data_IF_526323246436
#
_entry.id   IF_526323246436
#
_cell.length_a   1.000
_cell.length_b   1.000
_cell.length_c   1.000
_cell.angle_alpha   90.00
_cell.angle_beta   90.00
_cell.angle_gamma   90.00
#
_symmetry.space_group_name_H-M   'P 1'
#
loop_
_entity.id
_entity.type
_entity.pdbx_description
1 polymer ?
#
# COMPACT_ATOMS: atom_id res chain seq x y z
N UNK A 1 27.54 5.37 -14.47
CA UNK A 1 26.33 6.57 -14.36
C UNK A 1 26.48 6.68 -13.01
N UNK A 2 26.17 7.95 -12.56
CA UNK A 2 25.83 7.87 -10.76
C UNK A 2 24.66 7.21 -10.58
N UNK A 3 23.87 6.91 -9.34
CA UNK A 3 22.89 6.97 -8.69
C UNK A 3 21.69 8.09 -9.20
N UNK A 4 22.17 9.53 -9.15
CA UNK A 4 21.06 10.53 -9.48
C UNK A 4 20.75 10.68 -10.54
N UNK A 5 21.94 10.06 -12.00
CA UNK A 5 21.62 10.11 -13.16
C UNK A 5 20.62 9.04 -13.30
N UNK A 6 21.13 7.82 -12.55
CA UNK A 6 20.08 6.91 -12.89
C UNK A 6 18.81 6.98 -12.49
N UNK A 7 18.63 7.75 -11.70
CA UNK A 7 17.22 7.87 -11.29
C UNK A 7 16.76 9.10 -11.69
N UNK A 8 17.30 10.14 -12.29
CA UNK A 8 16.59 11.08 -13.44
C UNK A 8 16.46 10.28 -14.92
N UNK A 9 16.51 9.20 -15.08
CA UNK A 9 16.64 8.53 -16.11
C UNK A 9 15.26 8.06 -16.24
N UNK A 10 15.07 7.03 -15.06
CA UNK A 10 14.03 6.35 -14.83
C UNK A 10 12.45 7.14 -14.12
N UNK A 11 12.67 8.55 -13.55
CA UNK A 11 11.84 9.24 -13.33
C UNK A 11 11.32 10.18 -15.02
N UNK A 12 12.55 9.99 -15.68
CA UNK A 12 12.11 10.43 -17.55
C UNK A 12 11.40 9.36 -17.97
N UNK A 13 11.24 8.43 -17.70
CA UNK A 13 10.21 7.09 -18.43
C UNK A 13 8.83 7.42 -18.32
N UNK A 14 8.09 7.23 -19.26
CA UNK A 14 6.82 7.48 -19.22
C UNK A 14 5.73 6.98 -18.17
N UNK A 15 5.07 6.71 -17.19
CA UNK A 15 4.11 6.19 -16.43
C UNK A 15 2.99 5.18 -17.17
N UNK A 16 2.75 5.35 -18.47
CA UNK A 16 1.62 4.72 -19.36
C UNK A 16 2.27 4.93 -20.74
N UNK A 17 2.78 3.66 -21.40
CA UNK A 17 2.87 3.47 -22.61
C UNK A 17 1.44 2.91 -23.34
N UNK A 18 1.56 3.30 -24.35
CA UNK A 18 0.52 2.81 -25.37
C UNK A 18 0.28 1.43 -25.33
N UNK A 19 1.27 0.93 -25.48
CA UNK A 19 1.43 -0.80 -26.09
C UNK A 19 2.08 -1.58 -25.46
N UNK A 20 2.27 -1.25 -24.15
CA UNK A 20 2.76 -2.72 -23.15
C UNK A 20 1.69 -3.65 -22.77
N UNK A 21 2.35 -5.16 -23.05
CA UNK A 21 1.76 -6.55 -22.80
C UNK A 21 2.58 -6.69 -21.83
N UNK A 22 1.94 -8.20 -21.05
CA UNK A 22 2.91 -8.85 -19.94
C UNK A 22 3.74 -9.40 -20.79
N UNK A 23 3.53 -10.00 -21.99
CA UNK A 23 5.02 -10.28 -23.41
C UNK A 23 6.01 -9.75 -23.53
N UNK A 24 5.76 -8.13 -23.36
CA UNK A 24 6.53 -7.38 -23.51
C UNK A 24 7.74 -7.68 -22.24
N UNK A 25 7.37 -7.57 -20.82
CA UNK A 25 7.99 -7.31 -19.42
C UNK A 25 8.60 -9.29 -19.50
N UNK A 26 8.03 -10.12 -19.96
CA UNK A 26 8.24 -11.05 -20.34
C UNK A 26 9.26 -11.56 -20.64
N UNK A 27 9.36 -10.77 -22.19
CA UNK A 27 10.74 -11.27 -23.03
C UNK A 27 12.10 -9.66 -21.92
N UNK A 28 11.50 -9.65 -21.53
CA UNK A 28 12.78 -8.33 -20.86
C UNK A 28 13.30 -9.40 -19.45
N UNK A 29 12.05 -9.61 -19.08
CA UNK A 29 12.82 -10.84 -18.07
C UNK A 29 13.74 -12.18 -19.07
N UNK A 30 13.08 -12.81 -19.84
CA UNK A 30 13.95 -13.22 -20.59
C UNK A 30 15.69 -13.11 -20.65
N UNK A 31 16.41 -11.55 -20.86
CA UNK A 31 17.14 -11.19 -21.37
C UNK A 31 17.62 -10.92 -19.72
N UNK A 32 16.67 -11.04 -18.87
CA UNK A 32 17.68 -11.12 -17.69
C UNK A 32 17.80 -12.51 -16.68
N UNK A 33 17.72 -13.42 -17.68
CA UNK A 33 17.63 -14.99 -17.03
C UNK A 33 16.90 -15.03 -15.93
N UNK A 34 15.60 -14.15 -16.25
CA UNK A 34 14.49 -15.08 -14.98
C UNK A 34 14.63 -15.16 -13.85
N UNK A 35 15.15 -13.60 -13.27
CA UNK A 35 15.80 -14.28 -12.07
C UNK A 35 14.50 -13.94 -10.73
N UNK A 36 13.47 -14.00 -11.10
CA UNK A 36 12.58 -14.29 -10.23
C UNK A 36 12.20 -15.86 -10.16
N UNK A 37 12.47 -16.49 -11.13
CA UNK A 37 12.25 -17.70 -11.03
C UNK A 37 12.80 -18.90 -10.33
N UNK A 38 12.48 -19.83 -9.15
CA UNK A 38 12.65 -20.22 -8.41
C UNK A 38 11.73 -19.62 -7.29
N UNK A 39 11.86 -18.29 -6.79
CA UNK A 39 11.35 -17.88 -5.39
C UNK A 39 10.06 -18.05 -5.26
N UNK A 40 10.02 -18.02 -3.75
CA UNK A 40 8.85 -18.10 -2.97
C UNK A 40 7.89 -16.91 -3.29
N UNK A 41 6.70 -16.68 -3.77
CA UNK A 41 6.07 -14.98 -4.14
C UNK A 41 5.05 -14.90 -3.98
N UNK A 42 4.47 -14.22 -2.79
CA UNK A 42 3.46 -13.89 -2.47
C UNK A 42 2.96 -12.37 -3.44
N UNK A 43 1.89 -12.58 -3.79
CA UNK A 43 1.20 -11.60 -5.10
C UNK A 43 0.17 -10.87 -4.21
N UNK A 44 0.07 -9.50 -4.40
CA UNK A 44 -1.05 -8.86 -3.22
C UNK A 44 -1.61 -7.52 -4.43
N UNK A 45 -2.81 -7.87 -4.68
CA UNK A 45 -3.63 -6.73 -5.68
C UNK A 45 -4.91 -6.06 -4.18
N UNK A 46 -5.26 -4.85 -4.58
CA UNK A 46 -6.29 -4.65 -4.18
C UNK A 46 -6.48 -2.68 -4.61
N UNK A 47 -7.72 -1.94 -3.88
CA UNK A 47 -7.50 -0.99 -3.72
C UNK A 47 -6.68 0.11 -2.68
N UNK A 48 -7.08 -0.23 -1.82
CA UNK A 48 -6.38 0.08 -0.08
C UNK A 48 -5.92 -1.03 0.09
N UNK A 49 -4.92 -0.78 1.52
CA UNK A 49 -4.32 -1.62 2.14
C UNK A 49 -3.39 -3.11 1.66
N UNK A 50 -3.18 -2.55 0.07
CA UNK A 50 -1.98 -3.55 -0.37
C UNK A 50 -0.44 -3.50 0.67
N UNK A 51 -0.04 -2.24 0.48
CA UNK A 51 1.11 -1.98 1.38
C UNK A 51 1.03 -2.68 3.17
N UNK A 52 0.12 -2.59 3.78
CA UNK A 52 -0.26 -2.43 4.78
C UNK A 52 -0.04 -4.19 4.87
N UNK A 53 -0.98 -4.93 4.28
CA UNK A 53 -0.91 -6.52 4.47
C UNK A 53 0.54 -7.09 3.61
N UNK A 54 1.03 -6.39 2.79
CA UNK A 54 2.49 -7.08 2.78
C UNK A 54 3.53 -6.70 3.58
N UNK A 55 3.50 -5.42 4.48
CA UNK A 55 4.27 -4.92 5.49
C UNK A 55 3.97 -6.09 6.69
N UNK A 56 2.87 -6.67 6.75
CA UNK A 56 2.28 -7.87 8.02
C UNK A 56 2.83 -8.65 7.59
N UNK A 57 2.80 -9.71 6.05
CA UNK A 57 3.36 -10.64 5.52
C UNK A 57 4.87 -10.35 6.00
N UNK A 58 5.53 -9.72 5.08
CA UNK A 58 7.07 -9.44 5.57
C UNK A 58 7.44 -9.53 7.15
N UNK A 59 6.59 -8.98 8.32
CA UNK A 59 7.32 -9.28 9.28
C UNK A 59 6.94 -10.44 10.24
N UNK A 60 5.56 -10.73 9.40
CA UNK A 60 5.95 -12.41 10.06
C UNK A 60 6.18 -13.22 9.41
N UNK A 61 7.35 -13.74 7.92
CA UNK A 61 8.69 -14.52 7.83
C UNK A 61 9.44 -14.08 8.33
N UNK A 62 9.87 -12.62 8.47
CA UNK A 62 11.35 -12.07 9.00
C UNK A 62 10.81 -12.80 10.38
N UNK A 63 9.78 -12.73 11.42
CA UNK A 63 9.93 -13.83 12.61
C UNK A 63 10.10 -15.13 12.55
N UNK A 64 9.88 -15.36 10.88
CA UNK A 64 10.00 -16.88 10.88
C UNK A 64 11.40 -17.21 10.80
N UNK A 65 12.19 -16.50 10.83
CA UNK A 65 13.80 -16.19 10.10
C UNK A 65 14.01 -16.13 8.81
N UNK A 66 13.19 -16.10 7.80
CA UNK A 66 13.46 -16.09 6.93
C UNK A 66 13.73 -14.66 6.14
N UNK A 67 14.36 -14.29 4.40
CA UNK A 67 15.17 -13.39 3.92
C UNK A 67 13.96 -12.69 3.06
N UNK A 68 13.50 -11.79 3.03
CA UNK A 68 12.36 -11.30 2.59
C UNK A 68 12.61 -10.50 1.64
N UNK A 69 12.14 -10.45 0.60
CA UNK A 69 12.41 -9.25 -0.56
C UNK A 69 10.99 -8.31 -0.70
N UNK A 70 10.77 -7.43 -0.31
CA UNK A 70 9.23 -6.41 -0.93
C UNK A 70 9.69 -5.42 -1.80
N UNK A 71 8.34 -5.73 -3.00
CA UNK A 71 8.11 -4.58 -3.64
C UNK A 71 7.59 -3.95 -3.46
N UNK A 72 7.23 -2.52 -3.26
CA UNK A 72 5.67 -1.71 -2.96
C UNK A 72 5.88 -0.44 -4.46
N UNK A 73 4.91 0.12 -3.98
CA UNK A 73 4.16 1.16 -4.19
C UNK A 73 3.11 2.24 -3.78
N UNK A 74 3.49 3.29 -4.24
CA UNK A 74 4.94 4.48 -4.29
C UNK A 74 5.73 4.29 -3.23
N UNK A 75 6.47 4.99 -3.46
CA UNK A 75 7.42 5.62 -2.40
C UNK A 75 6.78 6.82 -2.12
N UNK A 76 7.57 7.01 -0.60
CA UNK A 76 6.96 8.54 0.19
C UNK A 76 8.39 9.56 0.05
N UNK A 77 9.44 8.74 0.14
CA UNK A 77 10.83 9.87 -0.11
C UNK A 77 11.59 9.44 -0.91
N UNK A 78 12.02 8.17 -0.99
CA UNK A 78 13.02 7.83 -2.16
C UNK A 78 12.44 6.76 -2.97
N UNK A 79 13.21 6.72 -4.30
CA UNK A 79 12.81 5.62 -4.72
C UNK A 79 13.19 4.09 -4.64
N UNK A 80 14.02 4.13 -3.38
CA UNK A 80 14.75 2.85 -3.37
C UNK A 80 13.75 2.36 -2.03
N UNK A 81 12.81 3.07 -1.25
CA UNK A 81 11.69 2.62 -0.56
C UNK A 81 10.93 1.38 -1.36
N UNK A 82 10.90 1.62 -2.26
CA UNK A 82 10.15 0.27 -3.54
C UNK A 82 11.06 -0.58 -3.31
N UNK A 83 12.15 -0.78 -3.18
CA UNK A 83 13.36 -2.49 -2.72
C UNK A 83 13.67 -2.57 -1.42
N UNK A 84 12.78 -3.16 -0.83
CA UNK A 84 13.08 -3.66 0.81
C UNK A 84 13.81 -5.13 0.63
N UNK A 85 14.99 -5.50 1.56
CA UNK A 85 15.01 -6.99 1.96
C UNK A 85 14.94 -6.45 3.79
N UNK A 86 14.05 -7.04 4.10
CA UNK A 86 13.39 -7.58 5.84
C UNK A 86 12.91 -5.97 5.47
N UNK A 87 13.44 -5.36 6.55
CA UNK A 87 12.69 -3.75 6.38
C UNK A 87 13.62 -2.55 6.32
N UNK A 88 14.84 -2.91 5.87
CA UNK A 88 16.02 -1.70 4.72
C UNK A 88 15.57 -1.73 3.69
N UNK A 89 15.17 -0.16 3.88
CA UNK A 89 15.65 -0.10 1.79
C UNK A 89 17.28 -0.62 1.29
N UNK A 90 17.10 -0.83 -0.30
CA UNK A 90 18.49 -0.68 -0.81
C UNK A 90 18.99 0.21 -0.76
N UNK A 91 20.56 0.07 -0.53
CA UNK A 91 21.30 0.93 -0.74
C UNK A 91 21.50 1.81 -2.53
N UNK A 92 22.36 3.03 -2.46
CA UNK A 92 22.18 3.58 -3.81
C UNK A 92 23.46 2.37 -4.85
N UNK A 93 24.30 1.88 -4.32
CA UNK A 93 24.95 1.20 -5.01
C UNK A 93 23.92 -0.07 -5.64
N UNK A 94 23.05 -0.90 -4.77
CA UNK A 94 22.49 -2.39 -5.36
C UNK A 94 21.53 -1.39 -6.25
N UNK A 95 20.94 -0.22 -6.29
CA UNK A 95 20.20 0.04 -6.85
C UNK A 95 20.93 0.44 -8.41
N UNK A 96 21.66 1.06 -8.62
CA UNK A 96 22.53 1.26 -9.72
C UNK A 96 23.04 0.24 -9.96
N UNK A 97 23.69 -0.64 -9.88
CA UNK A 97 23.66 -1.73 -10.14
C UNK A 97 22.78 -2.09 -11.09
N UNK A 98 21.66 -2.63 -10.19
CA UNK A 98 20.36 -3.32 -10.75
C UNK A 98 19.75 -2.61 -12.03
N UNK A 99 19.79 -1.13 -12.21
CA UNK A 99 19.61 -0.11 -13.13
C UNK A 99 20.27 -0.31 -14.64
N UNK A 100 21.67 -0.73 -13.89
CA UNK A 100 22.73 -0.57 -14.99
C UNK A 100 22.63 -2.09 -15.65
N UNK A 101 22.41 -3.20 -14.93
CA UNK A 101 21.61 -3.98 -15.76
C UNK A 101 20.57 -4.60 -16.19
N UNK A 102 19.25 -3.48 -15.92
CA UNK A 102 18.21 -3.57 -16.80
C UNK A 102 18.23 -2.84 -17.64
N UNK A 103 19.02 -1.89 -17.88
CA UNK A 103 19.26 -0.79 -19.15
C UNK A 103 20.30 -1.37 -20.12
N UNK A 104 20.96 -2.18 -19.83
CA UNK A 104 21.35 -3.07 -20.87
C UNK A 104 20.71 -4.13 -21.40
N UNK A 105 19.83 -5.12 -21.21
CA UNK A 105 18.58 -5.34 -21.23
C UNK A 105 17.56 -4.54 -21.89
N UNK A 106 17.78 -3.36 -21.87
CA UNK A 106 16.61 -2.72 -22.68
C UNK A 106 17.14 -2.03 -24.13
N UNK A 107 18.85 -1.82 -24.02
CA UNK A 107 19.31 -1.37 -25.26
C UNK A 107 19.09 -2.25 -25.92
N UNK A 108 19.51 -3.56 -25.30
CA UNK A 108 19.57 -4.98 -26.09
C UNK A 108 17.87 -5.03 -27.10
N UNK A 109 16.96 -5.21 -26.16
CA UNK A 109 16.01 -5.38 -26.75
C UNK A 109 15.46 -4.25 -27.52
N UNK A 110 15.57 -2.92 -27.63
CA UNK A 110 15.50 -1.70 -28.56
C UNK A 110 15.89 -1.61 -29.88
N UNK A 111 17.15 -2.30 -29.65
CA UNK A 111 17.93 -2.27 -30.95
C UNK A 111 17.49 -3.90 -31.83
N UNK A 112 16.89 -4.77 -31.30
CA UNK A 112 16.18 -5.75 -31.95
C UNK A 112 14.47 -5.06 -32.36
N UNK A 113 14.22 -4.14 -32.45
CA UNK A 113 12.96 -3.52 -32.84
C UNK A 113 11.94 -3.45 -31.48
N UNK A 114 12.31 -3.65 -30.33
CA UNK A 114 11.30 -4.03 -28.99
C UNK A 114 10.93 -2.10 -28.44
N UNK A 115 10.23 -1.89 -27.93
CA UNK A 115 9.85 -0.70 -27.65
C UNK A 115 10.66 -0.56 -25.73
N UNK A 116 10.47 1.02 -25.29
CA UNK A 116 11.08 1.18 -24.03
C UNK A 116 9.94 0.51 -22.95
N UNK A 117 10.36 0.11 -21.88
CA UNK A 117 9.48 -0.25 -20.82
C UNK A 117 8.91 1.14 -20.35
N UNK A 118 7.91 0.88 -19.45
CA UNK A 118 7.25 1.55 -18.91
C UNK A 118 8.26 2.00 -17.30
N UNK A 119 8.27 3.44 -16.73
CA UNK A 119 8.52 3.64 -15.69
C UNK A 119 8.20 2.07 -14.30
N UNK A 120 7.01 1.83 -14.32
CA UNK A 120 6.35 0.70 -13.14
C UNK A 120 7.40 -1.03 -13.98
N UNK A 121 7.15 -0.86 -15.40
CA UNK A 121 8.21 -2.38 -15.65
C UNK A 121 9.52 -2.55 -15.18
N UNK A 122 10.40 -1.15 -15.49
CA UNK A 122 11.62 -0.92 -15.86
C UNK A 122 11.61 -1.23 -13.84
N UNK A 123 11.07 -0.37 -12.72
CA UNK A 123 11.33 -0.92 -11.39
C UNK A 123 10.89 -2.38 -10.70
N UNK A 124 9.99 -3.07 -11.34
CA UNK A 124 9.96 -4.35 -11.59
C UNK A 124 10.83 -5.22 -11.85
N UNK A 125 11.76 -4.96 -13.19
CA UNK A 125 12.91 -5.69 -13.72
C UNK A 125 14.12 -5.87 -12.65
N UNK A 126 14.30 -4.55 -12.18
CA UNK A 126 15.18 -4.22 -10.80
C UNK A 126 14.66 -4.72 -9.91
N UNK A 127 13.61 -5.07 -9.37
CA UNK A 127 13.04 -6.10 -8.51
C UNK A 127 13.73 -7.06 -8.28
N UNK A 128 13.33 -7.77 -9.51
CA UNK A 128 13.74 -9.19 -9.93
C UNK A 128 15.20 -9.44 -9.64
N UNK A 129 15.98 -8.56 -10.23
CA UNK A 129 17.67 -8.75 -9.98
C UNK A 129 18.01 -8.44 -8.70
N UNK A 130 17.75 -7.71 -7.89
CA UNK A 130 17.99 -7.36 -6.59
C UNK A 130 17.41 -8.31 -5.64
N UNK A 131 16.18 -8.99 -5.62
CA UNK A 131 15.80 -9.98 -4.99
C UNK A 131 16.45 -10.90 -5.06
N UNK A 132 17.42 -11.54 -6.59
CA UNK A 132 17.75 -12.27 -6.40
C UNK A 132 19.25 -12.42 -6.32
N UNK A 133 19.70 -11.31 -6.37
CA UNK A 133 21.12 -10.81 -5.40
C UNK A 133 21.17 -10.99 -4.53
N UNK A 134 19.74 -10.60 -3.70
CA UNK A 134 19.82 -10.80 -2.33
C UNK A 134 19.73 -11.89 -1.47
N UNK A 135 19.34 -13.35 -2.68
CA UNK A 135 19.65 -14.71 -2.14
C UNK A 135 17.94 -14.75 -1.55
N UNK A 136 17.34 -14.26 -1.32
CA UNK A 136 15.82 -14.19 -0.39
C UNK A 136 15.21 -15.18 -0.67
N UNK A 137 14.23 -15.46 0.56
CA UNK A 137 13.97 -16.73 0.63
C UNK A 137 12.55 -16.60 0.30
N UNK A 138 11.55 -15.41 0.27
CA UNK A 138 10.43 -14.77 0.18
C UNK A 138 10.31 -13.66 -0.47
N UNK A 139 9.32 -13.44 -1.91
CA UNK A 139 8.98 -12.58 -2.16
C UNK A 139 7.78 -11.75 -1.95
N UNK A 140 7.42 -10.29 -1.76
CA UNK A 140 6.22 -9.86 -1.43
C UNK A 140 6.51 -8.76 -2.78
N UNK A 141 5.27 -9.31 -3.48
CA UNK A 141 4.99 -8.27 -4.87
C UNK A 141 3.72 -7.23 -4.41
N UNK A 142 3.90 -6.29 -4.38
CA UNK A 142 2.76 -5.22 -4.26
C UNK A 142 2.00 -4.79 -5.75
N UNK A 143 0.93 -5.20 -6.49
CA UNK A 143 0.74 -4.63 -7.88
C UNK A 143 0.69 -3.16 -7.64
N UNK A 144 1.10 -2.12 -8.56
CA UNK A 144 1.35 -0.98 -8.77
C UNK A 144 -0.31 -0.69 -9.15
N UNK A 145 -1.16 -1.09 -10.04
CA UNK A 145 -2.04 -0.19 -10.58
C UNK A 145 -2.94 -1.91 -11.33
N UNK A 146 -4.02 -1.69 -10.50
CA UNK A 146 -5.26 -2.71 -11.35
C UNK A 146 -4.65 -4.18 -10.60
N UNK A 147 -4.38 -5.20 -11.97
CA UNK A 147 -3.49 -6.44 -11.94
C UNK A 147 -3.27 -6.63 -13.26
N UNK A 148 -4.54 -7.32 -13.95
CA UNK A 148 -4.30 -8.07 -15.13
C UNK A 148 -3.02 -7.56 -15.95
N UNK A 149 -3.23 -6.55 -16.31
CA UNK A 149 -1.78 -6.02 -17.12
C UNK A 149 -1.00 -5.22 -16.27
N UNK A 150 -0.89 -5.13 -14.63
CA UNK A 150 0.35 -5.22 -13.94
C UNK A 150 1.50 -5.70 -14.30
N UNK A 151 2.97 -5.01 -14.65
CA UNK A 151 4.17 -5.70 -14.57
C UNK A 151 4.45 -6.84 -13.72
N UNK A 152 3.97 -6.98 -12.63
CA UNK A 152 3.84 -8.24 -12.23
C UNK A 152 3.72 -9.24 -12.32
N UNK A 153 1.92 -8.99 -13.02
CA UNK A 153 1.50 -9.98 -13.66
C UNK A 153 1.98 -11.04 -14.05
N UNK A 154 3.62 -10.72 -14.60
CA UNK A 154 4.00 -12.02 -15.17
C UNK A 154 4.57 -13.37 -14.70
N UNK A 155 4.54 -13.40 -13.46
CA UNK A 155 4.55 -14.35 -12.52
C UNK A 155 3.69 -15.12 -12.51
N UNK A 156 4.12 -16.29 -12.76
CA UNK A 156 3.16 -17.28 -13.38
C UNK A 156 2.47 -18.46 -12.47
N UNK A 157 3.44 -18.80 -11.33
CA UNK A 157 3.45 -19.54 -10.22
C UNK A 157 3.59 -18.57 -8.56
N UNK A 158 2.96 -17.86 -8.51
CA UNK A 158 2.93 -17.06 -6.83
C UNK A 158 2.27 -18.72 -5.83
N UNK A 159 2.89 -18.28 -4.72
CA UNK A 159 2.79 -19.23 -3.58
C UNK A 159 1.13 -18.97 -3.12
N UNK A 160 0.50 -17.58 -3.12
CA UNK A 160 -0.66 -17.18 -3.23
C UNK A 160 -1.41 -15.98 -3.92
N UNK A 161 -2.35 -15.78 -3.96
CA UNK A 161 -2.77 -14.34 -4.50
C UNK A 161 -3.68 -13.61 -3.54
N UNK A 162 -3.17 -12.11 -3.41
CA UNK A 162 -4.01 -11.67 -2.16
C UNK A 162 -4.85 -10.81 -2.81
N UNK A 163 -5.82 -10.61 -2.48
CA UNK A 163 -7.24 -9.28 -3.09
C UNK A 163 -7.26 -8.55 -1.90
N UNK A 164 -6.93 -7.18 -1.09
CA UNK A 164 -7.40 -6.33 -0.42
C UNK A 164 -8.69 -5.95 -0.54
N UNK A 165 -8.92 -4.75 0.10
CA UNK A 165 -10.28 -3.79 -0.06
C UNK A 165 -10.40 -3.47 -1.50
N UNK A 166 -11.42 -3.38 -2.14
CA UNK A 166 -11.91 -3.24 -3.36
C UNK A 166 -12.67 -1.70 -3.14
N UNK A 167 -12.36 -0.51 -3.19
CA UNK A 167 -13.32 0.84 -3.52
C UNK A 167 -12.96 1.11 -4.79
N UNK A 168 -13.80 2.54 -5.34
CA UNK A 168 -13.69 2.70 -6.27
C UNK A 168 -12.24 4.27 -6.31
N UNK A 169 -11.76 3.42 -7.45
CA UNK A 169 -10.03 4.50 -7.54
C UNK A 169 -9.94 4.18 -9.22
N UNK A 170 -9.03 4.66 -9.31
CA UNK A 170 -8.24 5.11 -10.64
C UNK A 170 -9.28 4.44 -12.02
N UNK A 171 -10.62 5.47 -12.00
CA UNK A 171 -12.14 5.20 -12.32
C UNK A 171 -11.97 5.14 -13.83
N UNK A 172 -11.11 5.89 -14.72
CA UNK A 172 -10.71 6.44 -15.84
C UNK A 172 -10.14 4.62 -16.77
N UNK A 173 -8.99 4.29 -15.90
CA UNK A 173 -8.22 2.83 -16.16
C UNK A 173 -8.98 1.86 -15.96
N UNK A 174 -9.52 1.47 -14.67
CA UNK A 174 -10.09 0.28 -14.20
C UNK A 174 -11.70 0.14 -14.40
N UNK A 175 -12.43 1.20 -14.33
CA UNK A 175 -13.77 1.01 -14.47
C UNK A 175 -14.36 1.62 -13.55
N UNK A 176 -15.86 2.26 -13.55
CA UNK A 176 -16.67 2.71 -12.60
C UNK A 176 -16.98 2.47 -11.90
N UNK A 177 -17.13 0.72 -11.68
CA UNK A 177 -17.76 0.03 -11.04
C UNK A 177 -16.70 -0.72 -9.91
N UNK A 178 -17.43 -1.19 -8.70
CA UNK A 178 -15.94 -2.23 -7.75
C UNK A 178 -16.05 -3.38 -8.66
N UNK A 179 -17.21 -4.31 -9.34
CA UNK A 179 -17.08 -5.32 -9.91
C UNK A 179 -16.05 -4.88 -11.21
N UNK A 180 -16.01 -4.13 -11.76
CA UNK A 180 -14.88 -3.93 -12.96
C UNK A 180 -13.59 -3.73 -12.17
N UNK A 181 -13.63 -3.18 -11.60
CA UNK A 181 -12.06 -2.51 -10.87
C UNK A 181 -11.83 -4.69 -9.92
N UNK A 182 -12.77 -4.93 -9.18
CA UNK A 182 -12.39 -5.93 -9.19
C UNK A 182 -11.91 -7.43 -10.06
N UNK A 183 -12.68 -7.56 -11.49
CA UNK A 183 -12.07 -8.14 -12.25
C UNK A 183 -10.81 -8.15 -12.98
N UNK A 184 -10.36 -6.42 -13.15
CA UNK A 184 -8.80 -6.15 -13.13
C UNK A 184 -7.94 -6.70 -12.19
N UNK A 185 -8.55 -6.06 -10.90
CA UNK A 185 -7.54 -6.51 -9.84
C UNK A 185 -7.73 -8.61 -9.44
N UNK A 186 -8.20 -9.07 -9.96
CA UNK A 186 -8.97 -10.75 -10.13
C UNK A 186 -7.76 -11.16 -11.06
N UNK A 187 -6.83 -10.30 -12.46
CA UNK A 187 -6.82 -10.53 -13.09
C UNK A 187 -5.00 -11.42 -12.87
N UNK A 188 -4.63 -11.17 -11.44
CA UNK A 188 -3.70 -11.36 -11.04
C UNK A 188 -3.23 -13.17 -10.61
N UNK A 189 -4.87 -13.97 -10.35
CA UNK A 189 -5.00 -15.33 -9.72
C UNK A 189 -4.56 -15.91 -10.97
N UNK A 190 -4.18 -17.09 -10.20
CA UNK A 190 -3.54 -18.35 -11.61
C UNK A 190 -3.85 -18.97 -10.84
N UNK A 191 -3.88 -20.39 -12.34
CA UNK A 191 -4.92 -21.77 -12.10
C UNK A 191 -4.09 -22.38 -10.59
N UNK A 192 -4.91 -23.16 -9.88
CA UNK A 192 -4.36 -23.78 -8.25
C UNK A 192 -4.02 -23.28 -7.39
N UNK A 193 -3.68 -21.57 -7.59
CA UNK A 193 -2.91 -21.20 -6.55
C UNK A 193 -3.84 -20.66 -5.37
N UNK A 194 -3.98 -20.57 -4.35
CA UNK A 194 -4.59 -20.08 -3.23
C UNK A 194 -5.10 -18.84 -3.47
N UNK A 195 -6.64 -18.06 -3.40
CA UNK A 195 -6.26 -16.75 -2.99
C UNK A 195 -7.68 -16.52 -1.83
N UNK A 196 -6.59 -15.77 -1.35
CA UNK A 196 -7.21 -14.87 0.21
C UNK A 196 -7.49 -13.43 -0.29
N UNK A 197 -8.98 -13.09 -0.13
CA UNK A 197 -9.20 -11.91 -0.53
C UNK A 197 -10.54 -11.10 0.80
N UNK A 198 -10.67 -9.76 0.70
CA UNK A 198 -11.16 -9.36 1.04
C UNK A 198 -13.14 -9.38 0.95
N UNK A 199 -13.79 -9.95 1.54
CA UNK A 199 -15.15 -10.22 1.34
C UNK A 199 -16.40 -9.04 1.59
N UNK A 200 -16.17 -7.94 2.31
CA UNK A 200 -16.85 -7.27 2.40
C UNK A 200 -17.76 -6.31 1.65
N UNK A 201 -17.02 -6.13 0.30
CA UNK A 201 -17.74 -5.49 -0.52
C UNK A 201 -18.52 -6.97 -2.01
N UNK A 202 -20.08 -6.85 -1.55
CA UNK A 202 -20.50 -8.57 -1.49
C UNK A 202 -20.26 -8.59 -3.54
N UNK A 203 -19.97 -7.56 -4.04
CA UNK A 203 -20.29 -6.85 -5.56
C UNK A 203 -18.85 -7.54 -6.20
N UNK A 204 -17.63 -7.13 -5.48
CA UNK A 204 -16.40 -7.75 -5.53
C UNK A 204 -16.16 -8.81 -5.20
N UNK A 205 -16.37 -9.31 -4.48
CA UNK A 205 -16.06 -10.70 -3.79
C UNK A 205 -17.00 -11.76 -4.38
N UNK A 206 -17.91 -11.95 -4.95
CA UNK A 206 -18.78 -12.29 -5.93
C UNK A 206 -18.11 -12.58 -7.53
N UNK A 207 -17.25 -11.44 -7.59
CA UNK A 207 -16.03 -11.08 -8.78
C UNK A 207 -15.37 -12.21 -9.27
N UNK A 208 -14.16 -12.13 -7.91
CA UNK A 208 -13.09 -12.81 -6.98
C UNK A 208 -13.18 -14.36 -6.93
N UNK A 209 -14.48 -14.67 -5.97
CA UNK A 209 -14.92 -16.09 -5.85
C UNK A 209 -15.10 -16.59 -7.77
N UNK A 210 -16.02 -16.14 -8.33
CA UNK A 210 -16.17 -16.66 -9.38
C UNK A 210 -14.79 -16.82 -10.26
N UNK A 211 -13.87 -15.67 -10.36
CA UNK A 211 -12.50 -15.99 -11.15
C UNK A 211 -11.85 -17.30 -10.78
N UNK A 212 -12.07 -16.86 -9.34
CA UNK A 212 -10.87 -18.03 -8.42
C UNK A 212 -11.63 -19.69 -8.84
N UNK A 213 -12.57 -20.03 -8.80
CA UNK A 213 -13.29 -21.18 -9.45
C UNK A 213 -13.19 -21.43 -10.69
N UNK A 214 -13.50 -20.41 -11.43
CA UNK A 214 -12.80 -20.43 -13.29
C UNK A 214 -11.44 -21.00 -13.25
N UNK A 215 -10.81 -20.30 -11.95
CA UNK A 215 -9.49 -21.59 -12.35
C UNK A 215 -8.76 -22.30 -11.53
N UNK A 216 -9.59 -23.10 -11.07
CA UNK A 216 -9.45 -24.21 -10.15
C UNK A 216 -8.78 -23.44 -9.15
N UNK A 217 -8.83 -22.94 -8.01
CA UNK A 217 -8.21 -22.09 -6.96
C UNK A 217 -9.08 -22.96 -6.02
N UNK A 218 -8.25 -22.95 -4.88
CA UNK A 218 -9.14 -23.06 -3.29
C UNK A 218 -8.69 -21.32 -3.06
N UNK A 219 -9.94 -21.04 -2.53
CA UNK A 219 -10.36 -19.62 -2.13
C UNK A 219 -10.71 -19.08 -0.69
N UNK A 220 -10.85 -18.17 -0.21
CA UNK A 220 -10.81 -18.43 1.31
C UNK A 220 -11.17 -16.29 1.26
N UNK A 221 -11.83 -16.17 1.87
CA UNK A 221 -12.97 -14.95 1.98
C UNK A 221 -13.08 -14.61 3.16
N UNK A 222 -12.81 -13.27 3.94
CA UNK A 222 -12.45 -12.60 5.48
C UNK A 222 -13.42 -11.77 5.11
N UNK A 223 -14.28 -11.82 6.05
CA UNK A 223 -15.28 -10.57 6.44
C UNK A 223 -15.19 -10.41 7.63
N UNK A 224 -15.75 -8.92 7.72
CA UNK A 224 -15.52 -8.14 9.01
C UNK A 224 -15.52 -8.60 10.33
N UNK A 225 -16.82 -10.33 10.09
CA UNK A 225 -17.44 -10.49 11.67
C UNK A 225 -15.84 -11.83 12.09
N UNK A 226 -14.90 -11.76 11.41
CA UNK A 226 -13.90 -12.61 11.84
C UNK A 226 -12.67 -11.81 12.93
N UNK A 227 -13.54 -10.65 12.98
CA UNK A 227 -12.39 -9.30 13.74
C UNK A 227 -13.20 -8.97 14.62
N UNK A 228 -12.77 -8.98 15.98
CA UNK A 228 -13.80 -8.66 17.33
C UNK A 228 -12.50 -7.86 18.15
N UNK A 229 -12.46 -6.30 18.26
CA UNK A 229 -11.84 -5.87 18.98
C UNK A 229 -12.24 -5.77 20.44
N UNK A 230 -10.98 -6.23 21.14
CA UNK A 230 -11.11 -6.10 22.68
C UNK A 230 -10.39 -5.15 23.34
N UNK A 231 -9.80 -4.33 23.17
CA UNK A 231 -9.12 -2.91 23.67
C UNK A 231 -8.62 -2.19 22.45
N UNK A 232 -8.62 -0.98 22.60
CA UNK A 232 -7.73 -0.20 21.48
C UNK A 232 -7.53 1.18 22.57
N UNK A 233 -6.11 1.94 22.17
CA UNK A 233 -5.29 1.96 23.30
C UNK A 233 -4.64 3.12 22.30
N UNK A 234 -4.10 4.05 22.58
CA UNK A 234 -3.28 5.08 21.81
C UNK A 234 -2.13 4.87 21.26
N UNK A 235 -1.31 3.40 21.48
CA UNK A 235 -0.55 2.30 21.16
C UNK A 235 -0.40 0.67 20.47
N UNK A 236 -1.93 1.21 19.88
CA UNK A 236 -2.74 0.12 19.08
C UNK A 236 -3.87 -0.60 19.51
N UNK A 237 -4.89 -1.72 18.62
CA UNK A 237 -5.66 -2.62 19.16
C UNK A 237 -5.33 -4.20 19.21
N UNK A 238 -5.60 -4.19 20.34
CA UNK A 238 -6.04 -5.52 20.56
C UNK A 238 -7.37 -6.09 19.69
N UNK A 239 -7.35 -7.38 19.43
CA UNK A 239 -8.54 -8.13 18.67
C UNK A 239 -8.47 -9.33 18.74
N UNK A 240 -9.48 -10.70 18.95
CA UNK A 240 -10.07 -11.49 18.56
C UNK A 240 -10.16 -11.94 16.79
N UNK A 241 -9.38 -12.79 16.11
CA UNK A 241 -9.53 -13.09 14.94
C UNK A 241 -10.22 -14.53 14.88
N UNK A 242 -11.19 -15.10 14.19
CA UNK A 242 -11.49 -15.85 14.31
C UNK A 242 -11.96 -16.70 12.96
N UNK A 243 -11.40 -17.80 12.65
CA UNK A 243 -11.35 -18.21 11.46
C UNK A 243 -11.73 -19.81 11.41
N UNK A 244 -12.46 -20.34 10.36
CA UNK A 244 -13.06 -21.69 10.39
C UNK A 244 -12.70 -22.30 8.92
N UNK A 245 -11.94 -23.58 9.16
CA UNK A 245 -11.24 -23.81 7.27
C UNK A 245 -12.93 -24.54 6.97
N UNK A 246 -13.81 -24.35 6.52
CA UNK A 246 -14.97 -24.74 6.56
C UNK A 246 -15.07 -25.63 5.14
N UNK A 247 -13.78 -25.95 4.38
CA UNK A 247 -13.87 -26.64 3.62
C UNK A 247 -13.08 -28.12 3.73
N UNK A 248 -12.12 -27.97 4.90
CA UNK A 248 -11.43 -29.43 5.21
C UNK A 248 -11.91 -29.68 6.92
N UNK A 249 -13.56 -29.27 7.09
CA UNK A 249 -14.14 -30.00 8.45
C UNK A 249 -13.32 -29.45 9.41
N UNK A 250 -12.79 -28.07 9.26
CA UNK A 250 -12.29 -27.60 10.58
C UNK A 250 -13.00 -27.31 11.74
N UNK A 251 -12.82 -26.85 13.40
CA UNK A 251 -13.41 -26.11 14.45
C UNK A 251 -12.53 -25.22 14.03
N UNK A 252 -14.11 -24.15 14.62
CA UNK A 252 -13.43 -22.50 14.34
C UNK A 252 -12.52 -22.39 15.25
N UNK A 253 -11.02 -21.53 14.76
CA UNK A 253 -9.96 -21.77 16.00
C UNK A 253 -9.80 -19.84 15.77
N UNK A 254 -9.89 -19.33 17.14
CA UNK A 254 -9.45 -17.70 17.34
C UNK A 254 -7.88 -17.60 18.60
N UNK A 255 -7.79 -16.48 17.24
CA UNK A 255 -6.24 -16.11 17.79
C UNK A 255 -6.39 -14.58 18.27
N UNK A 256 -6.23 -14.35 19.19
CA UNK A 256 -5.54 -12.81 19.51
C UNK A 256 -4.47 -12.09 19.21
N UNK A 257 -4.76 -11.04 18.09
CA UNK A 257 -4.05 -10.60 17.77
C UNK A 257 -3.49 -9.04 18.30
N UNK A 258 -2.51 -8.49 17.86
CA UNK A 258 -2.16 -7.23 18.33
C UNK A 258 -1.76 -6.34 17.26
N UNK A 259 -2.27 -5.37 16.84
CA UNK A 259 -1.50 -4.59 15.64
C UNK A 259 -1.39 -2.99 16.72
N UNK A 260 0.33 -2.42 16.49
CA UNK A 260 0.42 -1.08 16.68
C UNK A 260 -0.21 -0.19 16.26
N UNK A 261 -0.81 -0.32 15.29
CA UNK A 261 -1.63 0.98 14.54
C UNK A 261 -3.23 0.94 15.15
N UNK A 262 -3.84 1.92 15.31
CA UNK A 262 -4.54 2.64 16.08
C UNK A 262 -6.00 2.77 15.19
N UNK A 263 -5.78 2.66 13.96
CA UNK A 263 -7.18 2.65 12.71
C UNK A 263 -7.89 1.51 12.86
N UNK A 264 -9.13 1.00 12.98
CA UNK A 264 -10.32 -0.49 12.75
C UNK A 264 -9.24 -1.17 11.89
N UNK A 265 -9.44 -0.85 10.37
CA UNK A 265 -9.54 -1.07 9.08
C UNK A 265 -8.02 -1.96 8.97
N UNK A 266 -7.44 -1.67 9.57
CA UNK A 266 -5.84 -2.48 9.98
C UNK A 266 -6.16 -3.82 10.65
N UNK A 267 -7.45 -3.72 11.26
CA UNK A 267 -7.75 -5.11 11.56
C UNK A 267 -7.86 -6.60 10.52
N UNK A 268 -8.62 -5.95 9.62
CA UNK A 268 -8.82 -6.68 8.49
C UNK A 268 -8.09 -7.00 7.70
N UNK A 269 -6.80 -6.18 7.38
CA UNK A 269 -5.42 -6.14 6.65
C UNK A 269 -4.47 -6.87 7.80
N UNK A 270 -4.28 -6.66 8.83
CA UNK A 270 -3.18 -8.12 9.50
C UNK A 270 -4.23 -9.58 9.50
N UNK A 271 -5.40 -9.78 10.21
CA UNK A 271 -6.40 -10.70 9.54
C UNK A 271 -6.24 -11.17 8.29
N UNK A 272 -5.95 -10.65 6.99
CA UNK A 272 -6.05 -10.95 5.56
C UNK A 272 -4.55 -11.66 5.41
N UNK A 273 -3.35 -11.20 6.38
CA UNK A 273 -2.44 -11.61 6.00
C UNK A 273 -1.75 -13.07 6.75
N UNK A 274 -2.35 -13.06 8.08
CA UNK A 274 -2.42 -13.84 9.02
C UNK A 274 -3.17 -14.83 8.24
N UNK A 275 -4.48 -14.82 7.39
CA UNK A 275 -5.33 -16.07 7.00
C UNK A 275 -4.06 -16.56 5.95
N UNK A 276 -3.25 -15.71 5.16
CA UNK A 276 -2.73 -16.14 4.58
C UNK A 276 -1.52 -17.36 4.90
N UNK A 277 -1.02 -16.74 5.66
CA UNK A 277 0.26 -17.35 6.66
C UNK A 277 -0.22 -18.60 7.13
N UNK A 278 -1.47 -18.78 8.04
CA UNK A 278 -2.31 -19.83 8.49
C UNK A 278 -2.09 -20.83 6.82
N UNK A 279 -2.84 -20.31 5.84
CA UNK A 279 -3.05 -20.84 4.55
C UNK A 279 -1.90 -21.64 3.97
N UNK A 280 -0.45 -20.86 4.17
CA UNK A 280 0.52 -21.28 3.79
C UNK A 280 1.45 -22.54 4.69
N UNK A 281 1.06 -22.66 5.86
CA UNK A 281 1.63 -23.08 7.03
C UNK A 281 2.73 -24.22 6.74
N UNK A 282 2.49 -25.00 5.54
CA UNK A 282 3.50 -25.88 5.41
C UNK A 282 4.51 -25.68 4.51
N UNK A 283 4.17 -23.92 3.93
CA UNK A 283 5.67 -23.86 3.05
C UNK A 283 6.62 -23.33 4.08
N UNK A 284 6.08 -22.61 5.12
CA UNK A 284 7.10 -22.01 5.93
C UNK A 284 7.57 -22.63 7.50
N UNK A 285 6.36 -23.40 8.28
CA UNK A 285 6.72 -24.20 9.26
C UNK A 285 6.70 -23.26 10.58
N UNK A 286 6.46 -21.87 10.21
CA UNK A 286 6.00 -20.95 11.33
C UNK A 286 4.59 -21.17 12.43
N UNK A 287 4.62 -21.07 13.65
CA UNK A 287 3.89 -21.40 14.54
C UNK A 287 2.90 -19.80 14.38
N UNK A 288 1.62 -20.34 14.56
CA UNK A 288 0.40 -18.77 15.26
C UNK A 288 1.36 -18.15 15.84
N UNK A 289 1.51 -18.48 16.59
CA UNK A 289 2.27 -17.88 17.99
C UNK A 289 3.23 -16.60 17.62
N UNK A 290 4.17 -17.45 16.78
CA UNK A 290 5.42 -16.38 16.43
C UNK A 290 4.72 -15.57 14.95
N UNK A 291 3.56 -15.76 14.41
CA UNK A 291 2.88 -14.89 13.41
C UNK A 291 2.36 -14.18 14.18
N UNK A 292 1.64 -14.06 14.93
CA UNK A 292 0.82 -13.23 15.64
C UNK A 292 1.63 -12.15 16.40
N UNK A 293 3.29 -12.46 17.16
CA UNK A 293 4.59 -11.96 17.25
C UNK A 293 4.90 -11.12 16.53
N UNK A 294 5.35 -11.63 15.29
CA UNK A 294 5.28 -10.43 13.76
C UNK A 294 4.61 -9.44 13.60
N UNK A 295 3.14 -9.47 13.31
CA UNK A 295 1.72 -8.51 13.25
C UNK A 295 2.41 -7.00 14.49
N UNK A 296 2.67 -7.87 15.67
CA UNK A 296 2.53 -7.13 16.35
C UNK A 296 4.01 -6.19 16.66
N UNK A 297 4.72 -6.75 15.44
CA UNK A 297 6.20 -5.59 15.48
C UNK A 297 5.80 -4.66 14.01
N UNK A 298 4.58 -5.06 13.26
CA UNK A 298 4.63 -4.43 12.15
C UNK A 298 5.10 -2.83 11.88
N UNK A 299 5.67 -2.51 11.21
CA UNK A 299 5.80 -0.99 10.98
C UNK A 299 5.57 -0.64 9.36
N UNK A 300 4.57 0.34 9.03
CA UNK A 300 4.34 0.91 7.55
C UNK A 300 4.07 1.72 7.99
N UNK A 301 5.02 3.28 7.59
CA UNK A 301 4.48 4.82 7.32
C UNK A 301 3.45 5.25 6.39
N UNK A 302 2.85 6.53 7.18
CA UNK A 302 1.93 6.60 7.14
C UNK A 302 1.01 6.34 6.57
N UNK A 303 0.46 4.74 7.19
CA UNK A 303 -0.88 4.42 7.65
C UNK A 303 -1.36 5.05 9.18
N UNK A 304 -1.63 5.79 9.89
CA UNK A 304 -2.35 6.42 10.78
C UNK A 304 -1.24 6.03 11.85
N UNK A 305 -0.14 6.83 11.13
CA UNK A 305 1.46 6.87 12.02
C UNK A 305 1.52 7.99 13.10
N UNK A 306 1.79 7.46 14.43
CA UNK A 306 1.69 8.41 15.45
C UNK A 306 3.36 9.35 15.42
N UNK A 307 3.69 10.15 14.64
CA UNK A 307 5.12 10.22 14.35
C UNK A 307 5.73 11.28 15.93
N UNK A 308 5.06 11.68 16.49
CA UNK A 308 4.96 12.63 17.25
C UNK A 308 3.64 12.36 18.42
N UNK A 309 4.16 12.75 19.87
CA UNK A 309 2.91 12.54 20.53
C UNK A 309 1.84 14.03 20.39
N UNK A 310 0.76 13.13 19.94
CA UNK A 310 -0.42 13.43 19.86
C UNK A 310 -0.32 14.63 18.00
N UNK A 311 0.25 13.64 17.34
CA UNK A 311 0.48 13.97 15.86
C UNK A 311 0.39 12.82 14.93
N UNK A 312 -0.32 12.44 14.23
CA UNK A 312 -0.94 11.24 13.73
C UNK A 312 -0.59 12.01 12.23
N UNK A 313 0.30 11.03 10.90
CA UNK A 313 0.29 11.19 9.37
C UNK A 313 -0.54 9.91 9.07
N UNK A 314 -1.40 10.04 7.78
CA UNK A 314 -2.07 9.31 6.72
C UNK A 314 -2.29 9.53 5.57
N UNK A 315 -1.64 8.82 4.73
CA UNK A 315 -1.65 8.68 3.56
C UNK A 315 -3.08 8.63 2.04
N UNK A 316 -3.78 8.59 3.37
CA UNK A 316 -5.08 8.74 2.71
C UNK A 316 -5.54 9.82 1.46
N UNK A 317 -5.85 9.45 0.51
CA UNK A 317 -5.85 10.13 -1.07
C UNK A 317 -7.05 9.76 -1.80
N UNK A 318 -8.53 9.35 -1.56
CA UNK A 318 -9.53 8.73 -1.99
C UNK A 318 -10.23 8.68 -1.39
N UNK A 319 -11.66 8.70 -1.70
CA UNK A 319 -12.79 9.19 -0.81
C UNK A 319 -13.01 8.12 0.56
N UNK A 320 -12.83 6.74 -0.07
CA UNK A 320 -12.86 5.32 0.71
C UNK A 320 -11.73 5.40 1.87
N UNK A 321 -10.21 5.94 1.68
CA UNK A 321 -9.38 6.23 2.22
C UNK A 321 -9.73 7.49 3.52
N UNK A 322 -10.34 8.20 2.88
CA UNK A 322 -10.99 9.51 3.98
C UNK A 322 -11.77 9.02 4.77
N UNK A 323 -13.11 8.22 3.99
CA UNK A 323 -13.88 7.72 5.07
C UNK A 323 -13.33 6.83 6.51
N UNK A 324 -12.28 6.03 6.48
CA UNK A 324 -11.26 5.27 7.17
C UNK A 324 -10.84 6.18 7.99
N UNK A 325 -10.20 7.07 7.43
CA UNK A 325 -9.57 8.75 8.16
C UNK A 325 -10.36 9.09 9.48
N UNK A 326 -11.42 9.26 8.44
CA UNK A 326 -12.46 10.38 9.84
C UNK A 326 -13.32 9.29 10.83
N UNK A 327 -13.40 8.22 10.12
CA UNK A 327 -13.75 6.74 10.92
C UNK A 327 -13.06 6.90 12.75
N UNK A 328 -11.27 6.46 12.08
CA UNK A 328 -10.64 6.65 13.12
C UNK A 328 -10.21 7.97 14.23
N UNK A 329 -10.40 9.15 13.53
CA UNK A 329 -10.00 10.75 13.83
C UNK A 329 -11.20 10.78 14.77
N UNK A 330 -12.21 10.87 14.14
CA UNK A 330 -13.36 10.89 15.17
C UNK A 330 -13.79 10.71 16.68
N UNK A 331 -13.06 8.96 16.49
CA UNK A 331 -12.40 8.37 18.28
C UNK A 331 -12.13 9.25 19.63
N UNK A 332 -11.11 10.24 18.66
CA UNK A 332 -9.91 11.31 19.70
C UNK A 332 -10.95 12.57 19.82
N UNK A 333 -12.25 12.99 18.68
CA UNK A 333 -12.87 14.05 18.84
C UNK A 333 -13.84 14.16 20.45
N UNK A 334 -13.96 13.42 20.75
CA UNK A 334 -14.74 13.63 22.23
C UNK A 334 -13.95 14.10 23.52
N UNK A 335 -12.70 13.86 23.23
CA UNK A 335 -11.40 14.12 24.27
C UNK A 335 -10.53 15.22 23.82
N UNK A 336 -10.59 15.12 22.66
CA UNK A 336 -9.36 16.54 21.84
C UNK A 336 -9.83 17.17 20.65
N UNK A 337 -9.42 18.37 21.04
CA UNK A 337 -9.83 19.59 19.54
C UNK A 337 -8.79 18.77 18.26
N UNK A 338 -9.60 18.72 17.12
CA UNK A 338 -8.79 18.26 15.96
C UNK A 338 -8.44 19.90 15.25
N UNK A 339 -6.82 19.21 14.86
CA UNK A 339 -6.53 20.25 14.19
C UNK A 339 -6.45 19.28 13.17
N UNK A 340 -6.24 19.36 11.70
CA UNK A 340 -6.12 19.08 10.21
C UNK A 340 -4.81 19.96 9.57
N UNK A 341 -4.34 19.10 9.34
CA UNK A 341 -3.19 19.47 7.95
C UNK A 341 -3.16 19.23 6.65
N UNK A 342 -3.70 19.42 5.76
CA UNK A 342 -4.21 19.28 4.49
C UNK A 342 -3.62 19.60 3.22
N UNK A 343 -3.05 18.70 2.13
CA UNK A 343 -2.89 18.97 0.95
C UNK A 343 -3.51 17.71 0.03
N UNK A 344 -3.26 18.23 -1.35
CA UNK A 344 -4.02 17.17 -2.38
C UNK A 344 -3.80 17.26 -3.77
N UNK A 345 -3.44 16.52 -4.62
CA UNK A 345 -3.17 16.22 -5.98
C UNK A 345 -4.71 16.41 -6.96
N UNK A 346 -4.42 17.18 -7.84
CA UNK A 346 -5.48 17.52 -9.19
C UNK A 346 -6.04 16.33 -9.49
N UNK A 347 -5.36 15.24 -9.52
CA UNK A 347 -5.90 14.07 -10.01
C UNK A 347 -7.25 13.25 -9.22
N UNK A 348 -7.13 13.72 -8.15
CA UNK A 348 -8.23 12.96 -6.99
C UNK A 348 -9.21 14.12 -6.99
N UNK A 349 -10.20 13.09 -5.93
CA UNK A 349 -11.60 13.93 -5.89
C UNK A 349 -11.64 14.88 -4.34
N UNK A 350 -10.57 15.77 -4.22
CA UNK A 350 -10.83 16.27 -3.12
C UNK A 350 -11.52 17.77 -2.93
N UNK A 351 -12.63 17.77 -3.28
CA UNK A 351 -13.63 18.77 -3.14
C UNK A 351 -14.59 17.15 -2.12
N UNK A 352 -14.77 16.03 -2.78
CA UNK A 352 -15.62 15.48 -1.62
C UNK A 352 -14.91 14.63 -0.46
N UNK A 353 -13.46 14.72 -0.55
CA UNK A 353 -12.77 14.48 0.36
C UNK A 353 -12.64 15.39 1.39
N UNK A 354 -12.44 16.30 1.29
CA UNK A 354 -12.84 18.15 2.60
C UNK A 354 -14.36 18.48 3.04
N UNK A 355 -15.52 18.11 1.89
CA UNK A 355 -16.32 17.88 2.43
C UNK A 355 -16.79 16.96 3.54
N UNK A 356 -16.17 15.70 3.07
CA UNK A 356 -16.07 14.96 4.63
C UNK A 356 -15.41 14.74 5.35
N UNK A 357 -14.23 15.54 5.39
CA UNK A 357 -13.54 16.01 6.39
C UNK A 357 -14.20 16.75 7.29
N UNK A 358 -14.70 18.06 6.52
CA UNK A 358 -15.42 18.86 7.61
C UNK A 358 -16.62 18.59 8.11
N UNK A 359 -17.51 17.30 7.27
CA UNK A 359 -18.86 17.00 8.25
C UNK A 359 -18.20 16.04 9.06
N UNK A 360 -17.35 14.99 8.81
CA UNK A 360 -17.14 13.68 9.58
C UNK A 360 -16.48 14.11 11.06
N UNK A 361 -15.59 15.05 11.06
CA UNK A 361 -14.87 15.50 11.81
C UNK A 361 -14.91 16.92 12.93
N UNK A 362 -15.54 17.79 12.36
CA UNK A 362 -15.79 18.75 12.73
C UNK A 362 -14.24 19.53 12.96
N UNK A 363 -13.38 19.80 12.20
CA UNK A 363 -11.91 20.04 12.69
C UNK A 363 -12.33 21.58 13.32
N UNK A 364 -11.38 21.75 14.62
CA UNK A 364 -11.29 23.14 15.25
C UNK A 364 -10.72 23.88 14.27
N UNK A 365 -9.61 23.34 13.68
CA UNK A 365 -8.91 24.34 12.67
C UNK A 365 -8.11 23.51 11.59
N UNK A 366 -8.20 24.31 10.44
CA UNK A 366 -7.67 23.62 8.98
C UNK A 366 -6.51 24.09 8.75
N UNK A 367 -5.01 23.50 8.46
CA UNK A 367 -3.63 24.29 7.79
C UNK A 367 -3.67 23.74 6.00
N UNK A 368 -4.06 24.19 5.76
CA UNK A 368 -3.86 24.17 3.97
C UNK A 368 -2.46 24.18 3.52
N UNK A 369 -1.70 22.91 2.80
CA UNK A 369 -0.39 23.15 1.85
C UNK A 369 -0.19 22.75 0.89
N UNK A 370 1.19 23.27 0.28
CA UNK A 370 0.93 22.54 -1.42
C UNK A 370 2.31 21.60 -1.57
N UNK A 371 1.73 20.36 -1.73
CA UNK A 371 3.01 19.54 -1.94
C UNK A 371 3.96 20.05 -3.43
N UNK A 372 4.88 19.59 -3.04
CA UNK A 372 6.11 19.91 -4.66
C UNK A 372 5.20 18.73 -5.30
N UNK A 373 5.68 19.24 -7.00
CA UNK A 373 4.85 18.28 -8.44
C UNK A 373 4.06 19.48 -9.06
N UNK A 374 4.08 18.84 -10.52
CA UNK A 374 3.17 19.13 -11.45
C UNK A 374 1.82 19.21 -10.78
N UNK A 375 0.90 18.17 -10.00
CA UNK A 375 -0.17 18.11 -10.19
C UNK A 375 -0.72 18.55 -8.76
N UNK A 376 0.27 19.26 -7.89
CA UNK A 376 -0.08 20.09 -7.00
C UNK A 376 -1.26 20.63 -7.03
N UNK A 377 -2.15 21.24 -6.20
CA UNK A 377 -3.52 22.37 -5.91
C UNK A 377 -2.64 23.34 -5.16
N UNK A 378 -3.02 24.31 -5.28
CA UNK A 378 -2.15 25.26 -4.14
C UNK A 378 -2.84 25.99 -3.03
N UNK A 379 -2.39 25.65 -2.07
CA UNK A 379 -2.93 25.86 -0.53
C UNK A 379 -4.16 26.89 -0.60
N UNK A 380 -4.24 28.09 -1.18
CA UNK A 380 -4.88 28.92 -1.32
C UNK A 380 -6.56 28.36 -1.91
N UNK A 381 -6.32 27.83 -2.78
CA UNK A 381 -7.43 26.76 -3.68
C UNK A 381 -7.78 25.76 -2.65
N UNK A 382 -7.26 24.63 -1.44
CA UNK A 382 -7.72 24.04 -1.07
C UNK A 382 -8.45 24.88 0.43
N UNK A 383 -7.30 26.04 0.64
CA UNK A 383 -8.13 26.65 1.96
C UNK A 383 -9.60 27.58 1.41
N UNK A 384 -9.91 27.83 0.26
CA UNK A 384 -10.92 28.08 -0.26
C UNK A 384 -11.94 27.13 -0.03
N UNK A 385 -11.85 26.35 -1.05
CA UNK A 385 -12.68 24.96 -0.82
C UNK A 385 -12.81 24.40 0.43
N UNK A 386 -12.15 24.29 1.54
CA UNK A 386 -12.50 24.05 3.05
C UNK A 386 -13.35 25.01 3.73
N UNK A 387 -13.25 26.32 3.76
CA UNK A 387 -14.17 27.43 3.46
C UNK A 387 -15.76 27.26 3.36
N UNK A 388 -15.82 26.96 1.59
CA UNK A 388 -17.63 26.49 0.92
C UNK A 388 -17.64 25.61 1.64
N UNK A 389 -17.11 24.62 2.05
CA UNK A 389 -17.59 23.44 3.12
C UNK A 389 -17.80 23.84 4.35
N UNK A 390 -18.24 24.60 4.76
CA UNK A 390 -18.29 25.16 6.24
C UNK A 390 -17.23 25.06 7.38
N UNK A 391 -15.90 25.05 6.97
CA UNK A 391 -15.53 25.28 7.82
C UNK A 391 -14.59 26.68 8.05
N UNK A 392 -14.56 27.24 9.85
CA UNK A 392 -14.62 28.43 10.14
C UNK A 392 -12.89 28.72 10.11
N UNK A 393 -12.34 28.38 10.82
CA UNK A 393 -10.91 28.70 11.30
C UNK A 393 -10.35 27.32 9.54
N UNK A 394 -9.82 28.44 9.09
CA UNK A 394 -8.48 28.00 7.89
C UNK A 394 -7.52 29.15 7.58
N UNK A 395 -6.01 28.21 7.61
CA UNK A 395 -5.00 28.94 7.22
C UNK A 395 -4.16 28.50 6.28
N UNK A 396 -3.86 28.84 5.54
CA UNK A 396 -2.65 28.16 4.21
C UNK A 396 -1.55 28.55 4.57
N UNK A 397 -0.20 27.94 4.50
CA UNK A 397 0.87 28.35 4.22
C UNK A 397 1.61 27.03 3.19
N UNK A 398 2.41 27.63 2.14
CA UNK A 398 3.02 27.46 1.01
C UNK A 398 3.82 26.08 1.35
N UNK A 399 4.77 26.38 2.25
CA UNK A 399 5.99 25.53 2.99
C UNK A 399 5.44 24.31 3.31
N UNK A 400 5.42 22.89 2.72
CA UNK A 400 5.10 21.93 3.63
C UNK A 400 5.53 21.49 5.35
N UNK A 401 6.95 21.82 5.47
CA UNK A 401 7.64 21.87 6.73
C UNK A 401 7.23 22.99 7.48
N UNK A 402 6.92 24.40 7.45
CA UNK A 402 6.69 25.70 8.05
C UNK A 402 5.12 25.28 8.02
N UNK A 403 4.60 24.95 7.27
CA UNK A 403 2.87 24.18 7.91
C UNK A 403 2.74 23.06 8.74
N UNK A 404 3.35 22.42 8.74
CA UNK A 404 3.69 21.01 9.85
C UNK A 404 3.91 22.14 11.10
N UNK A 405 4.76 22.81 11.26
CA UNK A 405 5.51 23.50 12.73
C UNK A 405 4.14 24.21 13.28
N UNK A 406 3.57 24.93 11.82
CA UNK A 406 2.53 25.51 12.21
C UNK A 406 1.70 24.73 12.45
N UNK A 407 1.25 23.69 12.21
CA UNK A 407 -0.35 22.96 12.84
C UNK A 407 0.59 22.13 14.15
N UNK A 408 1.42 21.99 14.69
CA UNK A 408 2.19 21.72 15.81
C UNK A 408 2.14 22.49 16.59
N UNK A 409 2.50 23.50 16.60
CA UNK A 409 2.42 24.99 17.06
C UNK A 409 0.60 24.97 17.84
N UNK A 410 -0.44 25.05 17.06
CA UNK A 410 -1.35 25.32 17.26
C UNK A 410 -2.75 24.14 17.81
N UNK A 411 -2.22 23.16 17.39
CA UNK A 411 -3.19 22.18 18.37
C UNK A 411 -3.08 22.57 19.74
N UNK A 412 -2.09 22.95 20.63
CA UNK A 412 -2.11 22.74 21.80
C UNK A 412 -1.86 21.60 22.26
N UNK A 413 -2.68 20.78 23.39
CA UNK A 413 -3.03 20.04 23.80
C UNK A 413 -3.45 19.22 22.80
N UNK A 414 -4.31 19.36 21.57
CA UNK A 414 -5.40 19.03 20.74
C UNK A 414 -4.34 17.74 20.02
N UNK A 415 -4.89 17.11 18.92
CA UNK A 415 -4.81 16.01 18.17
C UNK A 415 -4.17 16.59 16.77
N UNK A 416 -3.71 16.75 15.83
CA UNK A 416 -3.49 16.97 14.97
C UNK A 416 -2.65 15.78 13.79
N UNK A 417 -4.38 15.42 12.44
CA UNK A 417 -3.80 14.78 11.63
C UNK A 417 -3.33 15.28 10.36
N UNK A 418 -2.62 15.11 9.64
CA UNK A 418 -1.84 15.09 8.66
C UNK A 418 -2.38 13.93 7.49
N UNK A 419 -2.80 15.08 6.36
CA UNK A 419 -3.48 13.68 5.63
C UNK A 419 -4.07 14.43 4.41
N UNK A 420 -4.40 13.53 3.11
CA UNK A 420 -5.19 14.12 1.59
C UNK A 420 -3.88 13.68 0.92
N UNK A 421 -2.87 13.66 0.76
CA UNK A 421 -1.94 12.67 0.10
C UNK A 421 -0.64 12.18 0.45
N UNK A 422 -0.50 10.71 -0.27
CA UNK A 422 1.08 9.95 -0.05
C UNK A 422 2.33 11.05 -0.15
N UNK A 423 2.05 12.16 -0.78
CA UNK A 423 3.63 12.99 -1.19
C UNK A 423 3.19 13.90 0.21
N UNK A 424 2.23 14.76 0.81
CA UNK A 424 2.11 15.13 1.79
C UNK A 424 2.74 14.49 3.46
N UNK A 425 2.52 12.72 3.12
CA UNK A 425 3.37 12.28 4.31
C UNK A 425 4.93 12.15 4.07
N UNK A 426 4.99 11.33 2.72
CA UNK A 426 6.26 11.80 2.71
C UNK A 426 7.45 12.69 2.78
N UNK A 427 6.65 14.20 2.47
CA UNK A 427 7.50 15.72 2.75
C UNK A 427 7.40 15.68 4.27
N UNK A 428 6.53 15.33 4.95
CA UNK A 428 6.73 15.91 6.64
C UNK A 428 6.98 14.76 7.17
N UNK A 429 7.03 13.67 6.82
CA UNK A 429 8.52 12.77 6.94
C UNK A 429 10.17 13.17 6.60
N UNK A 430 10.30 13.52 5.77
CA UNK A 430 11.59 13.87 5.53
C UNK A 430 12.23 15.48 6.04
N UNK A 431 11.02 16.56 6.28
CA UNK A 431 10.75 17.32 7.09
C UNK A 431 11.51 16.94 8.92
N UNK A 432 11.20 15.58 9.44
CA UNK A 432 11.30 15.68 10.57
C UNK A 432 12.56 14.97 10.79
N UNK A 433 13.24 14.51 9.55
CA UNK A 433 14.32 13.37 9.77
C UNK A 433 15.32 14.07 9.85
N UNK A 434 15.20 15.55 9.61
CA UNK A 434 16.25 17.10 9.18
C UNK A 434 16.51 17.59 10.34
N UNK A 435 15.18 17.38 11.05
CA UNK A 435 15.51 18.24 12.56
C UNK A 435 16.02 17.06 13.58
#
# INVERSE_FOLDING_TARGET
>A
MTYEEAVNYIEGIGKFASDTSLAHTDRLLDKLGHPENGKKIIHVAGTNGKGSVCAYLRTMLMEGGYRVGFFTSPHLVRINERFQIGTEEVDDDTFLWAFEKVKEAIDEFLREGGTHPTYFETLFLMAALIFQKAETDYIILEVGLGGRLDATNVIRHPLACIITSISLDHTEYLGDTTEKIAGEKAGIIKKGVPVIFDGNDRAAAAVIRRRAEEMGCPWYELTRDCCIPVSTTTGGIAFDFTWKDEKNGGSAETYRLQIPQIAEYQMANASLAFLTMLILREDHGISAERLAGGISKMVWPCRMETVLRGVVVDGAHNPDGIAQFIKTADQFHRNYKITVLFAAVSDKDHEDMIREIVEGIHPERVITTRIEGSRCISEKALAEEFVRAGQKEVCSEPDVGRAFDLACSERGDGMLFCVGSLYLAGQIKSHLEKK
#
